data_IF_045532267553
#
_entry.id   IF_045532267553
#
_cell.length_a   1.000
_cell.length_b   1.000
_cell.length_c   1.000
_cell.angle_alpha   90.00
_cell.angle_beta   90.00
_cell.angle_gamma   90.00
#
_symmetry.space_group_name_H-M   'P 1'
#
loop_
_entity.id
_entity.type
_entity.pdbx_description
1 polymer ?
#
# COMPACT_ATOMS: atom_id res chain seq x y z
N UNK A 1 8.47 -27.02 -16.27
CA UNK A 1 7.85 -25.53 -16.00
C UNK A 1 7.75 -25.19 -14.80
N UNK A 2 8.71 -23.65 -14.13
CA UNK A 2 8.96 -23.18 -13.02
C UNK A 2 7.55 -22.64 -12.59
N UNK A 3 6.24 -23.13 -11.56
CA UNK A 3 5.56 -22.70 -10.91
C UNK A 3 5.67 -21.05 -10.92
N UNK A 4 5.25 -20.59 -11.54
CA UNK A 4 4.58 -18.77 -11.05
C UNK A 4 4.67 -18.60 -9.90
N UNK A 5 5.49 -18.13 -9.23
CA UNK A 5 5.05 -17.39 -7.52
C UNK A 5 3.62 -16.69 -7.29
N UNK A 6 3.02 -16.73 -6.44
CA UNK A 6 1.43 -16.41 -6.46
C UNK A 6 1.68 -15.06 -6.41
N UNK A 7 0.83 -13.68 -6.81
CA UNK A 7 1.25 -12.27 -6.41
C UNK A 7 0.08 -11.81 -6.29
N UNK A 8 -0.22 -11.05 -5.14
CA UNK A 8 -1.28 -10.51 -4.53
C UNK A 8 -0.77 -8.82 -4.24
N UNK A 9 -2.33 -8.70 -4.82
CA UNK A 9 -2.39 -6.98 -5.11
C UNK A 9 -3.04 -6.45 -3.65
N UNK A 10 -2.57 -5.44 -2.41
CA UNK A 10 -3.55 -5.66 -1.68
C UNK A 10 -3.71 -3.65 -1.72
N UNK A 11 -4.89 -3.38 -1.93
CA UNK A 11 -5.41 -1.95 -2.20
C UNK A 11 -6.29 -1.57 -0.77
N UNK A 12 -5.88 -0.43 -0.41
CA UNK A 12 -6.88 -0.18 0.42
C UNK A 12 -6.83 1.46 0.32
N UNK A 13 -8.43 1.58 0.79
CA UNK A 13 -8.28 3.27 0.28
C UNK A 13 -7.47 4.02 1.86
N UNK A 14 -6.43 4.69 2.07
CA UNK A 14 -5.67 4.60 2.70
C UNK A 14 -6.38 6.24 3.06
N UNK A 15 -6.77 6.71 3.82
CA UNK A 15 -7.21 8.04 3.68
C UNK A 15 -5.78 8.39 5.00
N UNK A 16 -6.01 9.59 6.01
CA UNK A 16 -5.10 10.12 6.81
C UNK A 16 -4.77 9.30 7.64
N UNK A 17 -5.52 8.01 8.20
CA UNK A 17 -4.94 7.22 8.59
C UNK A 17 -4.27 5.92 8.75
N UNK A 18 -3.30 5.82 9.53
CA UNK A 18 -2.16 5.18 9.84
C UNK A 18 -3.01 3.59 9.99
N UNK A 19 -4.04 3.15 10.59
CA UNK A 19 -4.86 1.97 10.64
C UNK A 19 -4.58 1.12 9.09
N UNK A 20 -4.82 1.82 8.04
CA UNK A 20 -4.88 0.97 6.82
C UNK A 20 -3.87 0.61 6.28
N UNK A 21 -2.97 1.30 6.36
CA UNK A 21 -1.43 1.28 5.87
C UNK A 21 -0.94 0.18 6.89
N UNK A 22 -1.03 0.86 8.26
CA UNK A 22 -0.47 -0.62 9.41
C UNK A 22 -1.33 -2.61 9.17
N UNK A 23 -2.58 -1.90 9.09
CA UNK A 23 -3.30 -3.24 8.52
C UNK A 23 -3.20 -4.21 7.31
N UNK A 24 -2.80 -3.29 6.03
CA UNK A 24 -2.22 -3.64 4.76
C UNK A 24 -0.36 -4.65 4.94
N UNK A 25 0.45 -4.07 5.83
CA UNK A 25 1.19 -4.50 5.89
C UNK A 25 1.78 -5.54 7.05
N UNK A 26 0.80 -5.09 8.44
CA UNK A 26 0.62 -6.79 8.95
C UNK A 26 -0.05 -7.81 8.01
N UNK A 27 -0.83 -7.84 7.28
CA UNK A 27 -1.27 -8.94 6.55
C UNK A 27 -0.21 -9.43 5.72
N UNK A 28 0.35 -8.78 4.54
CA UNK A 28 1.58 -8.87 3.54
C UNK A 28 2.28 -9.65 4.48
N UNK A 29 3.00 -9.31 5.38
CA UNK A 29 4.23 -9.65 6.33
C UNK A 29 3.64 -11.03 6.50
N UNK A 30 2.91 -11.50 7.12
CA UNK A 30 2.11 -12.67 7.60
C UNK A 30 2.12 -13.27 6.54
N UNK A 31 1.74 -13.27 4.85
CA UNK A 31 1.73 -13.81 4.23
C UNK A 31 2.97 -14.27 3.25
N UNK A 32 4.03 -13.38 3.35
CA UNK A 32 5.15 -13.67 2.83
C UNK A 32 5.67 -14.66 3.88
N UNK A 33 5.37 -14.99 4.47
CA UNK A 33 6.37 -15.58 5.74
C UNK A 33 5.79 -16.60 6.10
N UNK A 34 3.95 -17.36 5.23
CA UNK A 34 3.94 -18.53 5.82
C UNK A 34 4.08 -19.35 4.10
N UNK A 35 4.34 -18.25 3.12
CA UNK A 35 4.22 -18.90 1.79
C UNK A 35 5.73 -18.45 1.09
N UNK A 36 6.57 -19.54 1.03
CA UNK A 36 7.65 -18.80 0.16
C UNK A 36 8.10 -18.44 -0.84
N UNK A 37 7.09 -18.87 -1.90
CA UNK A 37 6.52 -18.70 -3.45
C UNK A 37 5.85 -17.51 -3.63
N UNK A 38 5.25 -16.62 -2.49
CA UNK A 38 4.11 -15.83 -2.82
C UNK A 38 4.83 -14.05 -2.36
N UNK A 39 4.77 -13.05 -3.48
CA UNK A 39 4.57 -11.57 -3.31
C UNK A 39 3.99 -10.92 -3.13
N UNK A 40 3.62 -9.65 -2.32
CA UNK A 40 2.78 -9.39 -2.63
C UNK A 40 3.33 -7.17 -2.50
N UNK A 41 2.27 -6.57 -3.50
CA UNK A 41 2.49 -5.10 -3.15
C UNK A 41 1.25 -4.43 -2.80
N UNK A 42 0.95 -3.48 -2.31
CA UNK A 42 0.54 -2.56 -1.85
C UNK A 42 0.24 -1.39 -2.69
N UNK A 43 -1.14 -1.05 -2.50
CA UNK A 43 -1.38 0.07 -3.35
C UNK A 43 -1.66 1.07 -2.65
N UNK A 44 -1.00 2.11 -2.06
CA UNK A 44 -1.70 3.53 -1.17
C UNK A 44 -1.42 4.81 -1.33
N UNK A 45 -2.46 5.37 -1.09
CA UNK A 45 -2.80 6.71 -0.90
C UNK A 45 -2.11 7.62 0.08
N UNK A 46 -1.27 6.84 1.12
CA UNK A 46 -0.67 7.68 1.89
C UNK A 46 0.13 8.16 2.02
N UNK A 47 0.83 9.73 2.22
CA UNK A 47 1.47 10.22 1.55
C UNK A 47 3.24 9.79 2.77
N UNK A 48 2.69 8.83 3.64
CA UNK A 48 4.25 8.24 4.50
C UNK A 48 4.26 6.69 4.44
N UNK A 49 4.22 5.96 3.17
CA UNK A 49 4.10 4.79 3.14
C UNK A 49 5.30 4.54 2.94
N UNK A 50 6.21 5.44 2.10
CA UNK A 50 7.71 4.87 2.16
C UNK A 50 8.36 5.40 3.44
N UNK A 51 7.98 5.84 4.86
CA UNK A 51 8.45 6.01 5.99
C UNK A 51 8.37 4.66 6.52
N UNK A 52 7.82 3.23 6.16
CA UNK A 52 7.78 2.10 6.76
C UNK A 52 8.42 0.71 6.44
N UNK A 53 8.93 0.31 6.69
CA UNK A 53 9.68 -1.24 6.27
C UNK A 53 8.45 -2.04 6.14
N UNK A 54 9.58 -2.82 4.85
CA UNK A 54 8.66 -3.97 4.22
C UNK A 54 9.47 -4.87 4.49
N UNK A 55 9.14 -6.09 4.53
CA UNK A 55 9.54 -7.19 4.62
C UNK A 55 10.39 -7.89 2.92
N UNK A 56 11.25 -8.64 2.89
CA UNK A 56 11.39 -8.45 1.04
C UNK A 56 10.25 -9.63 1.05
N UNK A 57 10.25 -9.46 -0.48
CA UNK A 57 9.14 -10.19 -0.81
C UNK A 57 7.52 -9.59 -0.71
N UNK A 58 7.28 -8.10 0.02
CA UNK A 58 6.25 -7.12 0.25
C UNK A 58 6.71 -5.40 -0.50
N UNK A 59 6.51 -4.89 -1.23
CA UNK A 59 6.30 -4.04 -1.87
C UNK A 59 5.04 -3.15 -1.91
N UNK A 60 5.82 -1.54 -2.58
CA UNK A 60 4.24 -0.66 -2.49
C UNK A 60 4.74 0.28 -3.93
N UNK A 61 3.30 0.85 -3.94
CA UNK A 61 2.63 2.23 -4.94
C UNK A 61 2.25 2.81 -4.46
N UNK A 62 2.53 4.11 -4.67
CA UNK A 62 1.58 5.19 -3.89
C UNK A 62 1.64 5.98 -5.05
N UNK A 63 -0.15 6.11 -4.61
CA UNK A 63 -0.72 6.76 -5.85
C UNK A 63 -1.12 7.78 -5.14
N UNK A 64 -2.07 9.14 -5.77
CA UNK A 64 -2.10 10.67 -5.12
C UNK A 64 -3.64 9.80 -4.43
N UNK A 65 -3.42 10.26 -3.10
CA UNK A 65 -4.53 9.78 -2.31
C UNK A 65 -4.88 11.54 -1.45
N UNK A 66 -5.47 11.57 -0.19
CA UNK A 66 -6.41 12.76 0.15
C UNK A 66 -5.29 13.53 1.04
N UNK A 67 -4.65 14.63 1.44
CA UNK A 67 -4.29 15.20 1.85
C UNK A 67 -5.26 15.71 2.94
N UNK A 68 -4.60 15.71 4.07
CA UNK A 68 -5.43 16.26 5.52
C UNK A 68 -4.49 17.66 5.78
N UNK A 69 -5.43 18.88 5.19
CA UNK A 69 -5.04 20.36 5.50
C UNK A 69 -4.82 20.81 6.64
N UNK A 70 -3.94 21.54 7.31
CA UNK A 70 -3.62 22.28 8.54
C UNK A 70 -5.04 22.94 9.50
N UNK A 71 -6.09 23.20 8.63
CA UNK A 71 -7.27 23.61 8.72
C UNK A 71 -8.54 22.01 9.33
N UNK A 72 -8.18 21.43 9.80
CA UNK A 72 -9.03 19.68 9.49
C UNK A 72 -9.39 19.61 8.27
N UNK A 73 -9.74 20.64 7.07
CA UNK A 73 -10.24 20.01 5.92
C UNK A 73 -9.49 18.82 5.24
N UNK A 74 -10.32 18.12 3.89
CA UNK A 74 -9.73 17.14 3.27
C UNK A 74 -9.54 17.83 2.12
N UNK A 75 -8.65 17.61 1.28
CA UNK A 75 -8.68 17.38 -0.20
C UNK A 75 -7.62 16.42 -0.74
N UNK A 76 -8.54 16.00 -2.13
CA UNK A 76 -7.66 15.26 -3.01
C UNK A 76 -7.05 15.21 -4.01
N UNK A 77 -5.63 14.77 -3.62
CA UNK A 77 -4.76 14.88 -4.41
C UNK A 77 -4.77 14.50 -5.86
N UNK A 78 -5.06 14.85 -6.99
CA UNK A 78 -5.19 14.70 -8.18
C UNK A 78 -4.31 14.02 -9.03
N UNK A 79 -4.52 12.78 -9.33
CA UNK A 79 -3.76 12.56 -10.75
C UNK A 79 -4.30 13.24 -11.90
N UNK A 80 -3.02 13.36 -12.48
CA UNK A 80 -3.31 14.80 -13.66
C UNK A 80 -3.04 13.57 -15.03
N UNK A 81 -4.64 13.04 -15.16
CA UNK A 81 -5.06 12.30 -16.24
C UNK A 81 -5.83 12.84 -17.37
N UNK A 82 -5.61 12.95 -18.04
CA UNK A 82 -5.74 13.51 -19.81
C UNK A 82 -6.52 12.46 -20.27
N UNK A 83 -8.17 12.34 -19.88
CA UNK A 83 -9.13 11.64 -20.40
C UNK A 83 -10.30 12.35 -21.09
#
# INVERSE_FOLDING_TARGET
MKKSGARILIYSHDTFGLGHLRRCRAIAHSLVEHFSNLSVLIISGSPIIGSFDFRARVDFVRVPGVIKLRNGEYTSLKLHLDI
#
